data_IF_212430387484
#
_entry.id   IF_212430387484
#
_cell.length_a   1.000
_cell.length_b   1.000
_cell.length_c   1.000
_cell.angle_alpha   90.00
_cell.angle_beta   90.00
_cell.angle_gamma   90.00
#
_symmetry.space_group_name_H-M   'P 1'
#
loop_
_entity.id
_entity.type
_entity.pdbx_description
1 polymer ?
#
# COMPACT_ATOMS: atom_id res chain seq x y z
N UNK A 1 27.51 2.73 0.11
CA UNK A 1 26.37 1.98 -0.40
C UNK A 1 25.39 1.90 0.73
N UNK A 2 24.48 1.95 1.62
CA UNK A 2 24.37 1.69 3.09
C UNK A 2 23.00 0.54 2.53
N UNK A 3 23.54 -0.39 4.13
CA UNK A 3 22.68 -1.85 3.82
C UNK A 3 20.84 -1.52 4.25
N UNK A 4 20.41 -0.55 4.48
CA UNK A 4 19.02 0.39 4.40
C UNK A 4 18.31 0.38 2.97
N UNK A 5 19.46 0.53 1.73
CA UNK A 5 18.81 0.52 0.39
C UNK A 5 18.44 -0.97 0.20
N UNK A 6 19.03 -2.00 1.15
CA UNK A 6 18.69 -3.38 0.12
C UNK A 6 17.14 -4.07 1.16
N UNK A 7 17.22 -3.77 2.09
CA UNK A 7 16.25 -4.55 3.07
C UNK A 7 15.36 -4.30 2.46
N UNK A 8 14.01 -3.13 2.14
CA UNK A 8 12.93 -3.01 1.56
C UNK A 8 12.76 -3.66 0.18
N UNK A 9 13.84 -3.82 -0.73
CA UNK A 9 13.23 -4.56 -1.80
C UNK A 9 13.55 -5.72 -1.57
N UNK A 10 14.34 -6.47 -0.71
CA UNK A 10 14.09 -7.98 -0.11
C UNK A 10 12.96 -8.20 0.98
N UNK A 11 12.10 -7.29 1.38
CA UNK A 11 11.21 -7.41 1.88
C UNK A 11 9.67 -7.47 0.51
N UNK A 12 9.83 -6.86 -0.72
CA UNK A 12 9.14 -6.54 -1.44
C UNK A 12 9.17 -8.49 -2.15
N UNK A 13 10.32 -8.72 -2.17
CA UNK A 13 10.76 -9.84 -2.56
C UNK A 13 9.53 -11.11 -1.74
N UNK A 14 9.59 -11.08 -0.48
CA UNK A 14 8.86 -11.59 0.27
C UNK A 14 7.13 -11.72 0.21
N UNK A 15 6.96 -10.56 0.60
CA UNK A 15 5.36 -9.58 -0.05
C UNK A 15 4.93 -10.10 -1.23
N UNK A 16 5.99 -10.45 -2.39
CA UNK A 16 5.66 -11.20 -3.76
C UNK A 16 5.05 -12.40 -3.05
N UNK A 17 5.85 -13.36 -2.85
CA UNK A 17 5.63 -14.07 -2.13
C UNK A 17 4.48 -14.93 -1.65
N UNK A 18 3.94 -13.89 -0.73
CA UNK A 18 2.60 -14.12 -0.06
C UNK A 18 1.98 -13.55 -0.88
N UNK A 19 1.76 -12.79 -1.58
CA UNK A 19 0.70 -12.28 -2.58
C UNK A 19 0.22 -12.77 -3.47
N UNK A 20 -1.64 -13.08 -3.71
CA UNK A 20 -2.40 -13.73 -4.10
C UNK A 20 -3.00 -12.49 -4.97
N UNK A 21 -2.41 -12.22 -6.63
CA UNK A 21 -2.65 -11.63 -6.98
C UNK A 21 -4.31 -11.63 -8.27
N UNK A 22 -4.72 -13.21 -7.66
CA UNK A 22 -6.20 -13.40 -8.11
C UNK A 22 -6.94 -12.80 -8.65
N UNK A 23 -7.75 -11.90 -6.89
CA UNK A 23 -8.47 -10.86 -6.90
C UNK A 23 -8.34 -9.91 -7.96
N UNK A 24 -7.05 -9.41 -8.50
CA UNK A 24 -7.16 -8.20 -9.14
C UNK A 24 -7.08 -8.51 -10.75
N UNK A 25 -6.92 -9.70 -10.72
CA UNK A 25 -6.39 -10.10 -12.22
C UNK A 25 -7.69 -10.60 -12.63
N UNK A 26 -8.75 -10.90 -11.50
CA UNK A 26 -9.91 -11.52 -11.99
C UNK A 26 -10.77 -9.84 -12.41
N UNK A 27 -10.68 -8.97 -11.88
CA UNK A 27 -11.17 -7.89 -11.77
C UNK A 27 -10.14 -6.55 -12.01
N UNK A 28 -9.81 -6.61 -13.19
CA UNK A 28 -8.78 -5.25 -13.31
C UNK A 28 -8.99 -3.70 -12.63
N UNK A 29 -10.27 -3.59 -12.65
CA UNK A 29 -11.37 -2.14 -12.53
C UNK A 29 -10.67 -2.24 -11.34
N UNK A 30 -10.42 -3.04 -10.34
CA UNK A 30 -10.18 -2.55 -8.63
C UNK A 30 -8.59 -2.38 -9.01
N UNK A 31 -7.67 -1.97 -9.86
CA UNK A 31 -6.54 -1.23 -9.89
C UNK A 31 -7.01 0.09 -9.41
N UNK A 32 -7.79 0.72 -9.88
CA UNK A 32 -8.11 1.91 -10.22
C UNK A 32 -8.45 2.84 -8.56
N UNK A 33 -9.29 1.53 -8.17
CA UNK A 33 -9.25 2.10 -6.62
C UNK A 33 -8.04 2.14 -5.83
N UNK A 34 -7.30 1.35 -6.15
CA UNK A 34 -5.53 1.38 -5.09
C UNK A 34 -4.88 2.55 -6.01
N UNK A 35 -4.92 3.04 -6.88
CA UNK A 35 -4.47 3.82 -7.60
C UNK A 35 -4.97 5.46 -6.72
N UNK A 36 -6.32 5.47 -7.01
CA UNK A 36 -7.24 6.66 -6.14
C UNK A 36 -6.76 6.68 -4.72
N UNK A 37 -6.25 5.61 -3.71
CA UNK A 37 -6.05 5.75 -2.33
C UNK A 37 -4.55 6.06 -2.26
N UNK A 38 -3.66 6.59 -3.79
CA UNK A 38 -2.41 7.08 -3.54
C UNK A 38 -2.64 8.95 -3.91
N UNK A 39 -3.92 9.27 -3.72
CA UNK A 39 -3.96 10.48 -3.24
C UNK A 39 -3.54 11.16 -1.66
N UNK A 40 -3.89 9.99 -1.24
CA UNK A 40 -3.13 10.25 0.24
C UNK A 40 -1.22 10.80 0.46
N UNK A 41 -0.85 10.21 -0.42
CA UNK A 41 0.49 10.46 -0.82
C UNK A 41 0.81 11.62 -1.31
N UNK A 42 0.19 11.62 -2.56
CA UNK A 42 0.42 13.46 -3.22
C UNK A 42 -0.34 14.48 -2.51
N UNK A 43 -1.44 13.79 -1.65
CA UNK A 43 -2.08 15.16 -0.41
C UNK A 43 -1.31 15.81 0.67
N UNK A 44 -0.59 14.08 1.28
CA UNK A 44 0.95 15.07 2.33
C UNK A 44 1.71 15.61 1.76
N UNK A 45 2.08 15.12 0.44
CA UNK A 45 3.67 15.73 0.20
C UNK A 45 3.36 16.85 -0.31
N UNK A 46 1.94 17.35 -0.64
CA UNK A 46 1.51 18.77 -0.81
C UNK A 46 1.18 19.37 0.34
N UNK A 47 0.67 18.84 1.04
CA UNK A 47 0.93 19.98 2.43
C UNK A 47 1.83 20.11 3.32
N UNK A 48 2.97 18.82 2.82
CA UNK A 48 4.49 18.96 3.14
C UNK A 48 4.78 20.48 3.26
N UNK A 49 4.95 20.64 1.88
CA UNK A 49 5.59 21.48 1.08
C UNK A 49 4.77 23.04 1.69
N UNK A 50 3.66 23.13 2.11
CA UNK A 50 3.21 23.89 2.33
C UNK A 50 3.39 24.24 3.61
N UNK A 51 4.04 23.49 4.72
CA UNK A 51 4.27 23.36 5.93
C UNK A 51 6.03 24.10 6.17
N UNK A 52 6.48 24.24 4.71
CA UNK A 52 7.78 24.72 4.97
C UNK A 52 9.03 23.45 4.75
N UNK A 53 8.59 22.13 4.59
CA UNK A 53 9.39 20.93 4.42
C UNK A 53 10.29 21.44 2.86
N UNK A 54 11.41 21.04 2.74
CA UNK A 54 11.71 20.95 1.50
C UNK A 54 11.11 19.73 0.40
N UNK A 55 11.38 20.00 -0.52
CA UNK A 55 10.50 19.13 -1.85
C UNK A 55 10.72 17.72 -1.06
N UNK A 56 12.30 17.10 -1.01
CA UNK A 56 13.12 15.99 -0.65
C UNK A 56 12.03 15.28 0.31
N UNK A 57 12.35 16.06 1.47
CA UNK A 57 11.70 15.96 2.96
C UNK A 57 10.33 16.00 2.43
N UNK A 58 9.52 16.59 2.01
CA UNK A 58 7.92 16.30 1.46
C UNK A 58 7.76 15.16 0.83
N UNK A 59 8.31 14.74 -0.55
CA UNK A 59 8.25 13.31 -0.61
C UNK A 59 8.69 11.89 0.33
N UNK A 60 9.37 12.19 1.14
CA UNK A 60 9.79 11.07 1.80
C UNK A 60 8.79 11.35 3.38
N UNK A 61 8.15 12.42 3.42
CA UNK A 61 6.84 12.38 4.66
C UNK A 61 5.63 11.69 3.97
N UNK A 62 5.56 12.59 2.57
CA UNK A 62 4.06 11.88 1.56
C UNK A 62 4.51 10.35 1.67
N UNK A 63 5.03 9.62 1.37
CA UNK A 63 4.94 8.21 0.92
C UNK A 63 4.21 7.38 2.33
N UNK A 64 4.35 8.05 3.60
CA UNK A 64 3.90 7.57 5.04
C UNK A 64 2.32 7.24 4.21
N UNK A 65 1.42 7.92 3.52
CA UNK A 65 0.14 8.01 2.88
C UNK A 65 -0.14 6.99 2.50
N UNK A 66 0.82 6.04 1.75
CA UNK A 66 0.90 4.71 1.01
C UNK A 66 0.28 3.77 2.05
N UNK A 67 0.94 3.74 3.50
CA UNK A 67 0.48 2.65 4.66
C UNK A 67 1.66 1.25 4.05
N UNK A 68 2.77 1.43 3.50
CA UNK A 68 4.11 0.61 3.31
C UNK A 68 5.14 1.07 3.56
N UNK A 69 5.11 0.24 4.96
CA UNK A 69 6.57 0.28 5.79
C UNK A 69 7.56 0.83 5.03
N UNK A 70 8.02 -0.75 4.38
CA UNK A 70 8.95 -0.70 3.59
C UNK A 70 9.56 0.20 2.52
N UNK A 71 8.40 0.94 1.95
CA UNK A 71 8.30 1.69 0.76
C UNK A 71 8.94 2.76 1.78
N UNK A 72 7.76 3.06 2.65
CA UNK A 72 8.42 4.64 3.28
C UNK A 72 10.42 4.59 3.82
N UNK A 73 10.67 3.42 4.35
CA UNK A 73 12.18 3.45 4.48
C UNK A 73 12.90 3.34 3.53
N UNK A 74 12.28 2.96 2.31
CA UNK A 74 13.10 2.72 1.23
C UNK A 74 13.45 4.59 0.40
N UNK A 75 12.34 4.62 0.71
CA UNK A 75 12.42 6.40 -0.31
C UNK A 75 12.98 7.57 0.75
N UNK A 76 12.50 7.32 2.23
CA UNK A 76 13.18 8.11 3.32
C UNK A 76 14.82 7.84 3.37
N UNK A 77 15.26 6.86 3.21
CA UNK A 77 16.97 6.54 2.94
C UNK A 77 17.38 7.49 2.36
N UNK A 78 16.85 7.77 0.77
CA UNK A 78 17.35 8.44 -0.28
C UNK A 78 16.75 10.07 -0.13
N UNK A 79 16.10 10.05 0.12
CA UNK A 79 15.30 11.32 -0.03
C UNK A 79 15.83 12.57 0.98
N UNK A 80 15.51 11.84 2.75
CA UNK A 80 15.66 12.26 3.96
C UNK A 80 15.97 11.91 4.87
N UNK A 81 17.24 11.68 4.66
CA UNK A 81 18.01 10.20 5.84
C UNK A 81 17.64 10.97 7.22
N UNK A 82 17.73 11.94 7.42
CA UNK A 82 17.59 12.69 8.54
C UNK A 82 16.75 12.31 9.32
N UNK A 83 15.20 12.70 8.56
CA UNK A 83 13.79 12.60 8.80
C UNK A 83 13.33 11.03 8.74
N UNK A 84 14.55 9.82 8.29
CA UNK A 84 13.88 8.20 8.31
C UNK A 84 13.64 7.93 9.47
N UNK A 85 13.99 7.82 10.76
CA UNK A 85 13.38 7.35 11.79
C UNK A 85 12.13 7.95 11.85
N UNK A 86 11.65 8.81 12.11
CA UNK A 86 10.54 9.77 12.91
C UNK A 86 9.37 8.76 11.22
N UNK A 87 9.58 9.22 10.15
CA UNK A 87 9.33 8.68 9.05
C UNK A 87 8.53 7.71 9.40
N UNK A 88 9.54 6.15 9.69
CA UNK A 88 9.38 4.99 9.81
C UNK A 88 8.77 4.46 10.72
N UNK A 89 8.78 5.32 11.87
CA UNK A 89 7.71 5.46 13.40
C UNK A 89 6.48 5.38 13.11
N UNK A 90 6.68 6.73 12.35
CA UNK A 90 5.12 7.28 12.03
C UNK A 90 4.31 6.37 11.10
N UNK A 91 5.11 5.61 10.19
CA UNK A 91 4.31 5.08 9.28
C UNK A 91 4.08 3.63 9.40
N UNK A 92 4.46 2.83 10.26
CA UNK A 92 4.22 1.97 11.28
C UNK A 92 3.16 1.92 12.48
N UNK A 93 3.31 2.81 13.24
CA UNK A 93 2.44 3.37 13.91
C UNK A 93 1.07 3.30 13.40
N UNK A 94 1.31 4.41 12.53
CA UNK A 94 -0.26 4.09 11.36
C UNK A 94 -0.74 3.09 10.74
N UNK A 95 -0.39 1.94 10.65
CA UNK A 95 -0.45 0.71 10.02
C UNK A 95 -1.14 -0.21 10.78
N UNK A 96 -0.55 0.26 12.10
CA UNK A 96 -0.85 -0.29 13.58
C UNK A 96 -2.34 0.23 13.95
N UNK A 97 -2.76 1.45 13.84
CA UNK A 97 -4.08 1.92 13.97
C UNK A 97 -5.02 2.28 12.73
N UNK A 98 -4.86 1.45 11.35
CA UNK A 98 -5.57 1.23 10.71
C UNK A 98 -6.90 0.61 11.21
N UNK A 99 -7.76 -0.04 12.24
CA UNK A 99 -8.24 -0.54 12.71
C UNK A 99 -9.40 0.60 13.48
N UNK A 100 -8.82 1.50 13.80
CA UNK A 100 -9.37 2.64 14.62
C UNK A 100 -9.29 3.80 13.95
N UNK A 101 -8.97 3.80 12.71
CA UNK A 101 -9.21 5.07 11.68
C UNK A 101 -9.73 4.97 10.66
N UNK A 102 -9.63 4.09 9.84
CA UNK A 102 -11.07 3.93 8.79
C UNK A 102 -12.03 3.46 9.22
N UNK A 103 -12.91 2.60 10.18
CA UNK A 103 -14.17 2.46 10.29
C UNK A 103 -15.12 3.92 10.26
N UNK A 104 -14.32 4.46 11.05
CA UNK A 104 -15.20 6.27 11.16
C UNK A 104 -15.11 6.64 9.81
N UNK A 105 -14.25 7.00 9.20
CA UNK A 105 -14.56 7.72 8.16
C UNK A 105 -15.29 6.68 7.09
N UNK A 106 -15.23 5.33 6.88
CA UNK A 106 -15.73 4.77 5.55
C UNK A 106 -17.52 5.22 6.29
N UNK A 107 -17.91 4.80 7.44
CA UNK A 107 -19.48 5.44 8.11
C UNK A 107 -19.54 6.57 7.75
N UNK A 108 -18.77 7.02 8.07
CA UNK A 108 -19.12 8.94 7.41
C UNK A 108 -19.34 9.19 6.16
N UNK A 109 -18.88 8.45 4.82
CA UNK A 109 -18.63 8.80 3.84
C UNK A 109 -19.79 8.18 3.34
N UNK A 110 -19.97 6.77 3.63
CA UNK A 110 -21.33 5.94 2.88
C UNK A 110 -22.58 5.45 3.66
N UNK A 111 -23.39 6.05 2.82
CA UNK A 111 -24.85 5.25 3.42
C UNK A 111 -24.90 4.24 3.80
N UNK A 112 -26.45 3.50 4.30
CA UNK A 112 -26.41 2.46 5.03
C UNK A 112 -26.87 1.21 3.20
N UNK A 113 -27.40 1.69 2.96
CA UNK A 113 -27.93 1.61 1.48
C UNK A 113 -26.56 1.10 0.45
N UNK A 114 -25.52 1.89 0.48
CA UNK A 114 -24.03 1.55 -0.08
C UNK A 114 -22.93 0.64 0.52
N UNK A 115 -23.36 0.57 1.73
CA UNK A 115 -22.98 -0.93 2.82
C UNK A 115 -23.23 -2.19 2.10
N UNK A 116 -24.75 -2.21 1.96
CA UNK A 116 -25.55 -3.41 1.41
C UNK A 116 -25.43 -3.82 0.28
N UNK A 117 -24.34 -2.99 -0.79
CA UNK A 117 -24.50 -3.33 -2.15
C UNK A 117 -23.35 -4.94 -2.29
N UNK A 118 -23.80 -6.07 -3.20
CA UNK A 118 -23.41 -7.02 -2.69
C UNK A 118 -23.06 -7.35 -4.16
N UNK A 119 -21.56 -7.51 -4.20
CA UNK A 119 -20.99 -8.01 -5.57
C UNK A 119 -20.88 -9.10 -5.86
N UNK A 120 -20.32 -9.66 -7.53
CA UNK A 120 -20.59 -10.48 -7.65
C UNK A 120 -19.36 -11.29 -7.56
N UNK A 121 -19.51 -12.89 -7.74
CA UNK A 121 -18.29 -14.00 -6.76
C UNK A 121 -16.75 -13.32 -8.26
N UNK A 122 -15.78 -13.53 -7.89
CA UNK A 122 -14.67 -13.31 -9.09
C UNK A 122 -14.52 -14.28 -9.56
N UNK A 123 -14.48 -14.01 -10.85
CA UNK A 123 -14.41 -15.03 -12.40
C UNK A 123 -12.69 -16.33 -11.18
N UNK A 124 -12.77 -17.20 -12.14
CA UNK A 124 -11.67 -18.21 -11.62
C UNK A 124 -10.55 -17.32 -12.93
N UNK A 125 -9.59 -17.51 -12.22
CA UNK A 125 -8.25 -17.06 -12.80
C UNK A 125 -7.27 -18.72 -13.43
N UNK A 126 -7.20 -18.61 -14.59
CA UNK A 126 -6.06 -19.76 -15.07
C UNK A 126 -4.62 -19.38 -14.09
N UNK A 127 -3.93 -20.37 -14.41
CA UNK A 127 -2.63 -20.51 -14.07
C UNK A 127 -1.76 -19.52 -15.00
N UNK A 128 -2.02 -19.89 -15.77
CA UNK A 128 -1.20 -19.22 -17.04
C UNK A 128 -1.17 -17.49 -16.74
N UNK A 129 -2.44 -17.01 -16.43
CA UNK A 129 -2.57 -16.12 -15.96
C UNK A 129 -1.94 -15.43 -15.24
N UNK A 130 -1.92 -16.29 -13.84
CA UNK A 130 -1.23 -16.01 -12.58
C UNK A 130 0.10 -16.37 -12.48
N UNK A 131 0.76 -16.73 -13.64
CA UNK A 131 2.25 -16.86 -14.58
C UNK A 131 2.56 -15.78 -14.98
N UNK A 132 1.63 -15.55 -16.24
CA UNK A 132 1.78 -14.14 -17.12
C UNK A 132 1.98 -13.03 -16.36
N UNK A 133 1.43 -12.36 -15.23
CA UNK A 133 0.75 -11.26 -14.49
C UNK A 133 2.20 -10.86 -14.12
N UNK A 134 3.08 -11.40 -13.08
CA UNK A 134 4.30 -10.60 -12.92
C UNK A 134 5.19 -10.68 -14.12
N UNK A 135 5.13 -11.15 -14.77
CA UNK A 135 6.09 -10.59 -15.84
C UNK A 135 5.59 -9.38 -16.75
N UNK A 136 4.29 -9.34 -17.25
CA UNK A 136 4.16 -8.35 -17.64
C UNK A 136 3.51 -7.14 -16.67
N UNK A 137 3.69 -7.30 -15.62
CA UNK A 137 4.11 -5.93 -14.30
C UNK A 137 5.23 -5.14 -14.52
N UNK A 138 6.30 -6.74 -14.41
CA UNK A 138 7.58 -6.62 -13.97
C UNK A 138 7.68 -5.29 -15.73
N UNK A 139 7.97 -5.61 -16.92
CA UNK A 139 7.91 -5.47 -17.80
C UNK A 139 7.01 -3.15 -18.31
N UNK A 140 6.20 -3.40 -17.90
CA UNK A 140 5.57 -2.90 -17.55
C UNK A 140 6.31 -1.70 -16.54
N UNK A 141 6.61 -1.70 -15.39
CA UNK A 141 7.40 -1.27 -14.35
C UNK A 141 8.72 -0.71 -14.97
N UNK A 142 9.16 -1.50 -16.21
CA UNK A 142 10.88 -1.07 -16.15
C UNK A 142 10.51 0.01 -17.26
N UNK A 143 9.72 0.08 -18.00
CA UNK A 143 9.30 1.33 -19.19
C UNK A 143 8.50 2.23 -18.51
N UNK A 144 7.17 2.16 -17.50
CA UNK A 144 6.87 3.11 -17.04
C UNK A 144 7.71 4.05 -15.71
N UNK A 145 8.06 3.02 -14.64
CA UNK A 145 8.52 3.67 -13.52
C UNK A 145 9.88 3.28 -13.03
N UNK A 146 11.43 3.01 -14.35
CA UNK A 146 12.37 2.81 -13.86
C UNK A 146 12.64 3.31 -12.58
N UNK A 147 12.80 4.08 -12.03
CA UNK A 147 13.16 4.00 -10.57
C UNK A 147 12.20 3.47 -8.83
N UNK A 148 11.23 2.62 -9.33
CA UNK A 148 10.59 2.01 -8.65
C UNK A 148 10.92 0.31 -8.94
N UNK A 149 11.84 -0.03 -9.59
CA UNK A 149 12.47 -1.01 -10.08
C UNK A 149 12.89 -1.94 -9.38
N UNK A 150 13.34 -1.38 -8.31
CA UNK A 150 13.95 -2.07 -6.60
C UNK A 150 12.76 -2.41 -5.94
N UNK A 151 11.71 -2.01 -6.09
CA UNK A 151 10.57 -2.39 -4.76
C UNK A 151 9.51 -3.63 -6.11
N UNK A 152 9.05 -2.80 -6.91
CA UNK A 152 8.51 -3.75 -8.01
C UNK A 152 9.09 -5.10 -8.75
N UNK A 153 10.07 -5.04 -9.04
CA UNK A 153 10.94 -6.10 -9.80
C UNK A 153 11.13 -7.28 -8.78
N UNK A 154 11.23 -6.71 -6.72
CA UNK A 154 11.30 -7.77 -6.62
C UNK A 154 10.12 -8.41 -5.64
N UNK A 155 9.49 -7.47 -6.03
CA UNK A 155 7.43 -7.75 -6.01
C UNK A 155 7.13 -8.84 -6.43
N UNK A 156 7.21 -8.64 -8.00
CA UNK A 156 6.86 -9.23 -9.08
C UNK A 156 7.51 -10.55 -9.19
N UNK A 157 9.45 -10.33 -9.14
CA UNK A 157 9.87 -12.00 -8.87
C UNK A 157 9.55 -12.46 -7.70
N UNK A 158 9.11 -12.32 -6.67
CA UNK A 158 8.61 -13.42 -5.44
C UNK A 158 7.48 -13.80 -5.74
N UNK A 159 6.24 -13.23 -6.60
CA UNK A 159 5.36 -13.71 -6.77
C UNK A 159 5.33 -14.80 -8.33
N UNK A 160 6.23 -14.37 -9.32
CA UNK A 160 7.20 -15.28 -9.60
C UNK A 160 7.36 -16.86 -9.63
N UNK A 161 8.28 -16.60 -8.41
CA UNK A 161 9.13 -17.76 -7.54
C UNK A 161 7.54 -18.55 -7.17
N UNK A 162 6.81 -18.36 -6.38
CA UNK A 162 5.21 -18.82 -6.40
C UNK A 162 4.83 -19.41 -7.13
N UNK A 163 3.93 -18.92 -8.39
CA UNK A 163 3.32 -18.97 -9.26
C UNK A 163 4.07 -20.07 -10.41
N UNK A 164 5.29 -19.77 -10.24
CA UNK A 164 6.09 -20.70 -11.23
C UNK A 164 5.50 -22.62 -11.11
N UNK A 165 5.46 -22.89 -9.82
CA UNK A 165 4.76 -23.91 -9.36
C UNK A 165 6.65 -24.83 -9.38
N UNK A 166 7.56 -24.39 -9.55
CA UNK A 166 9.01 -24.87 -9.81
C UNK A 166 9.85 -25.00 -8.87
N UNK A 167 9.93 -23.05 -8.76
CA UNK A 167 10.85 -22.96 -7.38
C UNK A 167 9.58 -22.48 -5.63
N UNK A 168 8.47 -23.64 -5.61
CA UNK A 168 8.29 -23.45 -4.25
C UNK A 168 8.83 -23.48 -3.15
N UNK A 169 9.69 -23.87 -2.97
CA UNK A 169 10.84 -24.02 -1.92
C UNK A 169 11.28 -22.90 -1.49
N UNK A 170 11.87 -22.03 -2.85
CA UNK A 170 12.41 -20.46 -3.12
C UNK A 170 11.23 -19.64 -2.25
N UNK A 171 10.14 -19.90 -2.91
CA UNK A 171 9.08 -19.03 -2.39
C UNK A 171 8.52 -19.32 -1.10
N UNK A 172 8.75 -20.32 -0.62
CA UNK A 172 8.47 -20.62 0.68
C UNK A 172 9.57 -20.02 2.08
N UNK A 173 10.84 -19.88 1.73
CA UNK A 173 11.79 -19.62 1.78
C UNK A 173 11.85 -17.87 2.33
N UNK A 174 11.53 -17.45 1.22
CA UNK A 174 10.79 -15.66 0.83
C UNK A 174 9.71 -15.13 1.51
N UNK A 175 8.75 -16.04 1.50
CA UNK A 175 7.76 -15.53 2.33
C UNK A 175 7.54 -15.97 4.01
N UNK A 176 8.28 -16.63 4.53
CA UNK A 176 9.17 -16.79 6.06
C UNK A 176 10.36 -16.21 6.76
N UNK A 177 11.13 -17.04 6.43
CA UNK A 177 12.80 -16.50 7.31
C UNK A 177 13.54 -15.81 6.64
N UNK A 178 12.88 -15.72 5.02
CA UNK A 178 13.82 -14.55 4.74
C UNK A 178 13.18 -13.30 5.31
N UNK A 179 11.71 -13.14 5.17
CA UNK A 179 11.31 -11.77 5.13
C UNK A 179 11.16 -11.23 6.56
N UNK A 180 11.00 -12.69 7.11
CA UNK A 180 11.29 -12.50 9.20
C UNK A 180 12.76 -11.65 9.31
N UNK A 181 13.69 -12.53 9.06
CA UNK A 181 15.26 -12.16 9.33
C UNK A 181 15.76 -11.01 8.82
N UNK A 182 14.99 -10.31 7.66
CA UNK A 182 15.36 -9.05 6.97
C UNK A 182 14.47 -7.97 7.40
N UNK A 183 13.13 -8.13 8.33
CA UNK A 183 11.93 -7.20 8.95
C UNK A 183 13.08 -7.26 10.50
N UNK A 184 13.66 -7.98 11.24
CA UNK A 184 14.79 -7.82 12.55
C UNK A 184 15.58 -6.86 11.76
N UNK A 185 16.72 -7.51 10.92
CA UNK A 185 17.51 -6.74 10.81
C UNK A 185 17.62 -5.01 10.32
N UNK A 186 15.89 -4.97 9.73
CA UNK A 186 15.58 -3.14 8.97
C UNK A 186 14.77 -2.54 10.50
N UNK A 187 14.62 -3.07 11.45
CA UNK A 187 14.21 -2.77 12.51
C UNK A 187 15.10 -2.25 13.69
N UNK A 188 16.37 -3.06 13.74
CA UNK A 188 17.28 -2.91 14.22
C UNK A 188 18.04 -1.95 13.69
N UNK A 189 18.51 -1.96 12.80
CA UNK A 189 19.17 -0.51 11.89
C UNK A 189 18.66 0.61 11.86
N UNK A 190 17.04 0.50 11.92
CA UNK A 190 16.35 1.62 11.78
C UNK A 190 16.10 2.40 13.05
N UNK A 191 16.33 1.71 14.25
CA UNK A 191 15.55 1.91 15.73
C UNK A 191 17.36 2.42 16.06
N UNK A 192 18.56 1.43 15.84
CA UNK A 192 19.77 2.17 15.90
C UNK A 192 20.23 3.38 15.37
N UNK A 193 19.70 4.12 14.35
CA UNK A 193 19.99 5.14 13.72
C UNK A 193 18.86 6.13 14.06
N UNK A 194 17.98 5.82 14.95
CA UNK A 194 16.96 7.25 15.54
C UNK A 194 17.63 7.91 16.81
N UNK A 195 17.99 8.74 16.53
CA UNK A 195 19.11 9.49 17.70
C UNK A 195 17.94 10.64 18.34
N UNK A 196 17.54 10.73 19.62
CA UNK A 196 16.98 11.84 20.62
C UNK A 196 16.74 13.53 19.72
N UNK A 197 18.02 13.79 19.20
CA UNK A 197 17.98 14.99 18.95
C UNK A 197 17.43 15.42 17.43
N UNK A 198 17.25 13.87 17.22
CA UNK A 198 16.73 14.06 15.54
C UNK A 198 15.47 13.78 15.67
N UNK A 199 14.75 12.63 16.70
CA UNK A 199 13.50 12.54 16.67
C UNK A 199 12.78 12.77 17.42
N UNK A 200 12.89 13.71 18.65
CA UNK A 200 12.23 14.90 19.30
C UNK A 200 12.69 15.96 18.87
N UNK A 201 11.73 16.47 18.21
CA UNK A 201 11.95 18.20 17.35
C UNK A 201 10.10 17.93 16.53
N UNK A 202 10.26 19.26 16.39
CA UNK A 202 8.99 20.03 16.14
C UNK A 202 8.61 19.83 15.06
N UNK A 203 9.62 19.14 14.24
CA UNK A 203 9.44 18.19 12.75
C UNK A 203 8.64 17.18 12.49
N UNK A 204 9.12 16.30 13.67
CA UNK A 204 9.06 14.91 13.85
C UNK A 204 7.16 15.42 14.47
N UNK A 205 6.95 15.97 15.31
CA UNK A 205 5.57 16.16 15.60
C UNK A 205 4.79 16.52 14.25
N UNK A 206 4.94 17.43 13.37
CA UNK A 206 4.72 17.36 11.60
C UNK A 206 4.72 16.45 11.52
N UNK A 207 5.52 15.77 11.54
CA UNK A 207 5.61 14.06 10.69
C UNK A 207 4.29 13.11 10.95
N UNK A 208 3.88 13.10 12.43
CA UNK A 208 3.38 12.45 12.82
C UNK A 208 1.60 12.90 12.81
N UNK A 209 1.86 14.37 12.68
CA UNK A 209 0.16 15.27 12.27
C UNK A 209 0.14 14.85 10.86
N UNK A 210 0.88 14.97 10.03
CA UNK A 210 1.02 14.75 8.07
C UNK A 210 0.56 13.25 8.28
N UNK A 211 1.24 12.56 8.71
CA UNK A 211 1.09 10.72 8.89
C UNK A 211 -0.23 10.38 9.08
N UNK A 212 -0.73 10.92 9.90
CA UNK A 212 -2.45 10.92 10.52
C UNK A 212 -3.22 11.43 9.06
N UNK A 213 -2.54 12.41 8.96
CA UNK A 213 -4.07 13.26 7.57
C UNK A 213 -3.76 12.37 6.61
N UNK A 214 -2.92 11.71 6.50
CA UNK A 214 -2.33 11.39 4.83
C UNK A 214 -3.35 10.10 4.69
N UNK A 215 -3.59 8.97 6.27
CA UNK A 215 -4.11 8.13 5.92
C UNK A 215 -6.22 8.62 5.92
N UNK A 216 -6.14 9.28 6.61
CA UNK A 216 -7.97 9.99 6.26
C UNK A 216 -7.40 10.63 4.77
N UNK A 217 -6.71 11.16 4.20
CA UNK A 217 -7.29 11.76 2.85
C UNK A 217 -7.10 9.96 2.48
N UNK A 218 -6.04 9.31 2.30
CA UNK A 218 -6.12 7.94 1.55
C UNK A 218 -7.72 7.12 0.98
N UNK A 219 -7.63 6.92 2.98
CA UNK A 219 -8.89 6.04 3.14
C UNK A 219 -10.07 7.09 2.61
N UNK A 220 -10.17 8.26 2.46
CA UNK A 220 -11.28 8.75 1.73
C UNK A 220 -11.28 9.03 0.92
N UNK A 221 -10.33 9.40 -0.50
CA UNK A 221 -10.14 8.85 -1.59
C UNK A 221 -10.82 8.08 -2.33
N UNK A 222 -10.02 6.92 -1.61
CA UNK A 222 -10.29 5.41 -2.12
C UNK A 222 -12.25 5.21 -1.90
N UNK A 223 -12.75 5.64 -0.81
CA UNK A 223 -14.04 5.03 -0.72
C UNK A 223 -14.72 6.26 -1.72
N UNK A 224 -14.91 7.48 -1.70
CA UNK A 224 -15.10 8.56 -2.65
C UNK A 224 -15.11 8.01 -3.96
N UNK A 225 -13.87 7.91 -4.32
CA UNK A 225 -13.79 7.15 -5.96
C UNK A 225 -14.40 6.27 -6.03
N UNK A 226 -14.49 5.19 -5.23
CA UNK A 226 -15.78 3.77 -6.00
C UNK A 226 -17.44 4.87 -6.09
N UNK A 227 -17.69 5.70 -5.22
CA UNK A 227 -18.48 5.82 -5.11
C UNK A 227 -19.15 7.04 -6.49
N UNK A 228 -18.12 7.46 -6.57
CA UNK A 228 -17.95 8.25 -7.68
C UNK A 228 -17.71 7.01 -9.25
N UNK A 229 -16.88 6.05 -8.87
CA UNK A 229 -16.92 5.42 -10.01
C UNK A 229 -18.46 4.08 -10.42
N UNK A 230 -19.34 4.57 -9.73
CA UNK A 230 -20.68 3.75 -9.22
C UNK A 230 -21.83 4.39 -9.67
N UNK A 231 -21.34 5.67 -10.49
CA UNK A 231 -21.97 6.93 -11.28
C UNK A 231 -21.69 5.97 -12.79
N UNK A 232 -20.68 5.66 -12.96
CA UNK A 232 -20.30 5.27 -14.35
C UNK A 232 -21.05 4.27 -14.18
N UNK A 233 -20.86 2.88 -13.54
CA UNK A 233 -21.38 1.64 -13.65
C UNK A 233 -22.71 1.09 -13.70
N UNK A 234 -22.94 0.20 -14.56
CA UNK A 234 -24.41 0.13 -14.42
C UNK A 234 -25.11 -0.70 -13.29
N UNK A 235 -26.21 -0.75 -13.13
CA UNK A 235 -27.08 -0.84 -11.68
C UNK A 235 -26.86 -2.37 -10.92
N UNK A 236 -26.30 -3.45 -12.16
CA UNK A 236 -26.25 -4.92 -12.10
C UNK A 236 -24.24 -5.36 -11.54
N UNK A 237 -23.34 -4.31 -11.63
CA UNK A 237 -21.72 -4.01 -11.80
C UNK A 237 -21.26 -3.12 -10.55
N UNK A 238 -22.02 -2.91 -10.08
CA UNK A 238 -21.83 -1.88 -8.80
C UNK A 238 -20.82 -2.47 -7.70
N UNK A 239 -20.25 -1.92 -7.54
CA UNK A 239 -19.23 -1.84 -6.39
C UNK A 239 -19.17 -1.50 -4.52
N UNK A 240 -18.84 -2.58 -4.08
CA UNK A 240 -19.70 -1.86 -2.61
C UNK A 240 -18.55 -0.61 -1.98
N UNK A 241 -18.66 0.65 -1.96
CA UNK A 241 -18.03 1.48 -1.29
C UNK A 241 -16.84 0.88 0.01
N UNK A 242 -17.25 0.44 0.68
CA UNK A 242 -16.74 -0.42 1.92
C UNK A 242 -15.25 -0.88 1.66
N UNK A 243 -15.31 -1.28 0.48
CA UNK A 243 -13.88 -1.90 -0.49
C UNK A 243 -13.15 -0.88 -1.13
N UNK A 244 -13.46 0.55 -0.61
CA UNK A 244 -12.25 1.82 -1.39
C UNK A 244 -11.40 1.96 -0.46
N UNK A 245 -11.83 1.43 1.00
CA UNK A 245 -10.50 2.02 2.12
C UNK A 245 -8.86 0.96 1.86
N UNK A 246 -9.28 -0.53 1.14
CA UNK A 246 -8.70 -1.08 1.35
C UNK A 246 -7.44 -1.00 -0.27
N UNK A 247 -7.51 0.20 -0.70
CA UNK A 247 -6.72 1.05 -1.64
C UNK A 247 -5.61 1.04 -0.82
N UNK A 248 -5.77 1.66 0.47
CA UNK A 248 -4.49 1.83 1.57
C UNK A 248 -3.77 0.35 1.35
N UNK A 249 -2.18 0.83 1.12
CA UNK A 249 -1.61 -0.55 1.38
C UNK A 249 -0.93 -1.28 2.46
N UNK A 250 -1.56 -0.95 3.38
CA UNK A 250 -1.58 -1.88 4.66
C UNK A 250 -2.35 -3.39 4.58
N UNK A 251 -1.35 -4.09 4.03
CA UNK A 251 -1.74 -5.56 3.41
C UNK A 251 -1.77 -6.47 4.74
N UNK A 252 -2.63 -7.76 5.23
CA UNK A 252 -4.11 -7.03 4.72
C UNK A 252 -5.10 -6.82 5.48
N UNK A 253 -4.32 -5.95 6.39
CA UNK A 253 -5.78 -5.01 7.37
C UNK A 253 -6.78 -4.40 6.93
N UNK A 254 -5.82 -3.60 6.32
CA UNK A 254 -7.29 -2.46 5.34
C UNK A 254 -8.39 -3.35 4.27
N UNK A 255 -8.26 -4.67 4.16
CA UNK A 255 -9.17 -5.48 3.40
C UNK A 255 -9.85 -6.21 4.25
N UNK A 256 -9.33 -6.84 6.06
CA UNK A 256 -10.28 -7.39 6.79
C UNK A 256 -10.95 -5.77 7.14
N UNK A 257 -10.66 -4.67 7.79
CA UNK A 257 -11.65 -3.89 7.85
C UNK A 257 -12.59 -3.61 7.07
N UNK A 258 -12.36 -3.58 5.55
CA UNK A 258 -13.69 -3.80 4.60
C UNK A 258 -14.77 -4.76 5.34
N UNK A 259 -14.18 -6.12 5.56
CA UNK A 259 -15.34 -6.33 5.85
C UNK A 259 -16.00 -7.11 7.33
N UNK A 260 -15.01 -6.63 8.14
CA UNK A 260 -15.95 -6.09 9.66
C UNK A 260 -16.33 -5.09 9.37
N UNK A 261 -16.24 -4.11 9.26
CA UNK A 261 -17.42 -3.24 8.79
C UNK A 261 -18.77 -3.13 7.60
N UNK A 262 -18.37 -4.05 6.77
CA UNK A 262 -19.24 -4.51 6.15
C UNK A 262 -19.98 -6.06 6.80
N UNK A 263 -19.96 -6.51 7.70
CA UNK A 263 -20.80 -7.79 8.44
C UNK A 263 -21.56 -6.73 9.42
N UNK A 264 -21.20 -5.43 9.88
CA UNK A 264 -21.83 -4.95 10.55
C UNK A 264 -23.77 -4.59 10.32
N UNK A 265 -23.40 -4.39 8.43
CA UNK A 265 -24.75 -4.28 8.27
C UNK A 265 -25.77 -5.57 7.85
N UNK A 266 -24.65 -6.26 7.27
CA UNK A 266 -25.28 -7.58 6.60
C UNK A 266 -24.33 -8.91 6.70
N UNK A 267 -24.41 -9.91 7.51
CA UNK A 267 -23.74 -10.86 7.99
C UNK A 267 -23.33 -11.90 7.34
N UNK A 268 -24.24 -11.89 5.90
CA UNK A 268 -24.10 -12.14 4.70
C UNK A 268 -23.53 -11.99 3.40
N UNK A 269 -22.94 -10.62 3.30
CA UNK A 269 -21.96 -9.74 2.91
C UNK A 269 -20.49 -10.20 2.80
N UNK A 270 -19.47 -10.62 2.24
CA UNK A 270 -18.50 -11.32 2.30
C UNK A 270 -17.57 -10.20 1.04
N UNK A 271 -16.96 -9.15 1.74
CA UNK A 271 -16.49 -8.33 1.22
C UNK A 271 -14.75 -8.77 1.05
N UNK A 272 -14.13 -9.44 1.85
CA UNK A 272 -12.69 -9.88 1.77
C UNK A 272 -12.00 -10.04 0.54
N UNK A 273 -12.71 -11.27 0.02
CA UNK A 273 -12.16 -11.27 -1.36
C UNK A 273 -12.23 -10.61 -2.50
N UNK A 274 -13.07 -9.43 -2.46
CA UNK A 274 -13.26 -8.12 -3.00
C UNK A 274 -12.05 -7.30 -2.82
N UNK A 275 -12.51 -7.22 -1.59
CA UNK A 275 -11.22 -6.08 -1.06
C UNK A 275 -9.51 -6.12 -1.18
N UNK A 276 -9.28 -7.77 -1.23
CA UNK A 276 -7.89 -7.80 -1.45
C UNK A 276 -7.51 -7.04 -2.95
N UNK A 277 -8.45 -7.29 -4.21
CA UNK A 277 -7.87 -6.73 -5.26
C UNK A 277 -7.51 -5.21 -5.23
N UNK A 278 -8.07 -4.34 -4.50
CA UNK A 278 -7.41 -2.98 -4.04
C UNK A 278 -6.44 -2.61 -3.61
N UNK A 279 -6.41 -3.59 -2.07
CA UNK A 279 -5.59 -3.91 -1.09
C UNK A 279 -4.04 -3.94 -1.89
N UNK A 280 -3.80 -5.29 -3.03
CA UNK A 280 -2.78 -5.69 -3.56
C UNK A 280 -2.70 -4.44 -4.20
N UNK A 281 -3.93 -3.69 -5.67
CA UNK A 281 -3.15 -2.59 -6.14
C UNK A 281 -2.75 -1.38 -5.49
N UNK A 282 -2.73 -1.60 -4.45
CA UNK A 282 -2.50 -0.21 -3.30
C UNK A 282 -1.11 -0.70 -2.98
N UNK A 283 -0.37 -1.68 -2.36
CA UNK A 283 1.03 -2.21 -2.56
C UNK A 283 1.51 -1.99 -3.92
N UNK A 284 0.74 -1.89 -5.10
CA UNK A 284 1.91 -1.33 -6.28
C UNK A 284 1.84 0.09 -6.58
N UNK A 285 0.68 0.46 -6.14
CA UNK A 285 0.42 1.66 -6.06
C UNK A 285 1.61 2.75 -5.46
N UNK A 286 1.74 2.42 -4.21
CA UNK A 286 3.31 3.21 -3.66
C UNK A 286 4.59 2.95 -3.57
N UNK A 287 4.56 1.61 -4.44
CA UNK A 287 5.85 1.69 -4.86
C UNK A 287 6.37 2.29 -6.35
N UNK A 288 5.19 2.57 -7.01
CA UNK A 288 5.31 3.07 -8.33
C UNK A 288 5.03 5.02 -7.52
N UNK A 289 4.42 5.05 -6.75
CA UNK A 289 4.47 6.31 -5.88
C UNK A 289 5.74 7.07 -5.67
N UNK A 290 6.65 5.47 -5.05
CA UNK A 290 7.73 5.97 -4.43
C UNK A 290 8.77 6.41 -5.62
N UNK A 291 8.65 5.35 -7.14
CA UNK A 291 9.52 5.62 -8.14
C UNK A 291 8.96 6.68 -9.22
N UNK A 292 7.94 7.11 -8.92
CA UNK A 292 7.82 8.34 -9.04
C UNK A 292 8.26 9.47 -8.62
N UNK A 293 8.29 9.59 -7.45
CA UNK A 293 9.07 10.48 -6.29
C UNK A 293 10.18 10.60 -6.59
N UNK A 294 11.44 9.31 -6.48
CA UNK A 294 12.55 9.57 -6.62
C UNK A 294 12.98 9.46 -7.81
N UNK A 295 12.56 9.79 -8.84
CA UNK A 295 12.43 9.95 -10.16
C UNK A 295 12.45 11.65 -10.18
N UNK A 296 11.32 12.13 -9.86
CA UNK A 296 11.13 13.41 -9.76
C UNK A 296 12.12 14.62 -8.98
N UNK A 297 12.99 14.13 -8.13
CA UNK A 297 13.28 14.62 -6.74
C UNK A 297 14.97 14.48 -7.16
N UNK A 298 15.31 13.43 -7.37
CA UNK A 298 16.81 13.08 -7.71
C UNK A 298 16.97 13.65 -9.27
#
# INVERSE_FOLDING_TARGET
>A
MCIRDRYPPLIFLGIGAMTDFSALISNPKLMLIGAAAQFGIFGAYMIALAWGFDPMQAGAIGIIGGADGPTAIFLSSKLAPNLMGAIAVSAYSYMALVPVIQPPIMRLLTTKKERLIRMKAPRAVSHTEKVMFPIVGLLLTCFLVPSGLPLLGMLFFGNLLKESGVTRRLAETARGPLIDTITILLGLTVGASTQASEFLTVDSLKIFGLGALSFVIATASGVIFVKIFNLILPKGDKINPLIGNAGVSAVPDSARISQVVGLEYDPSNYLLMHAMGPNVAGVIGSAVAAGILLGFLI
#
